data_IF_328307575853
#
_entry.id   IF_328307575853
#
_cell.length_a   1.000
_cell.length_b   1.000
_cell.length_c   1.000
_cell.angle_alpha   90.00
_cell.angle_beta   90.00
_cell.angle_gamma   90.00
#
_symmetry.space_group_name_H-M   'P 1'
#
loop_
_entity.id
_entity.type
_entity.pdbx_description
1 polymer ?
#
# COMPACT_ATOMS: atom_id res chain seq x y z
N UNK A 1 -2.23 -21.14 4.16
CA UNK A 1 -2.45 -20.29 5.29
C UNK A 1 -2.79 -18.93 4.68
N UNK A 2 -3.88 -18.61 5.37
CA UNK A 2 -4.23 -16.89 5.09
C UNK A 2 -3.25 -16.32 6.37
N UNK A 3 -2.28 -15.63 6.20
CA UNK A 3 -1.84 -14.33 6.75
C UNK A 3 -2.72 -13.64 7.17
N UNK A 4 -3.74 -13.57 7.86
CA UNK A 4 -4.64 -12.50 8.29
C UNK A 4 -4.04 -11.68 9.17
N UNK A 5 -3.24 -10.59 8.68
CA UNK A 5 -2.32 -9.65 9.75
C UNK A 5 -3.25 -8.99 10.26
N UNK A 6 -3.77 -9.11 11.83
CA UNK A 6 -4.77 -8.24 12.50
C UNK A 6 -4.11 -7.09 12.61
N UNK A 7 -5.07 -6.36 11.74
CA UNK A 7 -4.77 -4.20 11.82
C UNK A 7 -5.17 -4.22 13.42
N UNK A 8 -4.56 -4.02 14.00
CA UNK A 8 -4.91 -3.29 15.26
C UNK A 8 -5.91 -2.28 15.17
N UNK A 9 -6.94 -1.96 15.38
CA UNK A 9 -7.64 -0.68 15.41
C UNK A 9 -7.37 0.13 16.36
N UNK A 10 -6.64 1.43 16.13
CA UNK A 10 -5.85 2.69 17.09
C UNK A 10 -7.49 3.16 17.08
N UNK A 11 -8.16 3.85 18.27
CA UNK A 11 -9.09 4.76 18.26
C UNK A 11 -8.80 5.88 17.70
N UNK A 12 -10.04 6.08 17.22
CA UNK A 12 -9.98 7.82 16.21
C UNK A 12 -9.29 9.09 16.84
N UNK A 13 -9.46 9.01 18.49
CA UNK A 13 -9.05 10.05 19.72
C UNK A 13 -7.32 10.16 19.75
N UNK A 14 -6.87 8.81 19.17
CA UNK A 14 -5.08 8.24 19.34
C UNK A 14 -4.42 8.66 18.58
N UNK A 15 -5.41 8.02 16.92
CA UNK A 15 -4.82 8.64 15.57
C UNK A 15 -4.71 10.08 15.28
N UNK A 16 -5.83 11.26 16.08
CA UNK A 16 -5.70 12.65 15.24
C UNK A 16 -4.98 13.07 16.23
N UNK A 17 -4.87 12.88 17.53
CA UNK A 17 -3.46 12.88 18.37
C UNK A 17 -1.77 12.81 18.01
N UNK A 18 -1.66 11.23 17.30
CA UNK A 18 -0.44 11.28 16.65
C UNK A 18 -0.27 11.95 15.18
N UNK A 19 -1.16 12.22 14.55
CA UNK A 19 -1.47 13.36 13.60
C UNK A 19 -1.10 15.19 13.81
N UNK A 20 -2.14 15.40 15.01
CA UNK A 20 -1.55 16.27 15.44
C UNK A 20 0.22 16.46 16.19
N UNK A 21 0.76 15.75 16.66
CA UNK A 21 1.76 15.73 17.14
C UNK A 21 2.86 15.96 15.75
N UNK A 22 2.37 14.91 14.79
CA UNK A 22 3.60 14.92 13.96
C UNK A 22 3.36 16.09 13.06
N UNK A 23 2.22 17.29 13.05
CA UNK A 23 2.28 18.24 12.40
C UNK A 23 2.82 19.58 13.26
N UNK A 24 2.78 18.99 14.38
CA UNK A 24 3.74 20.26 15.38
C UNK A 24 4.72 19.76 15.18
N UNK A 25 5.54 18.85 15.05
CA UNK A 25 6.57 18.15 15.07
C UNK A 25 7.52 18.97 13.63
N UNK A 26 6.97 19.31 12.69
CA UNK A 26 7.17 19.59 10.92
C UNK A 26 6.63 20.82 11.43
N UNK A 27 6.45 21.66 12.03
CA UNK A 27 6.16 23.25 12.34
C UNK A 27 5.20 23.94 10.95
N UNK A 28 4.74 22.68 10.28
CA UNK A 28 3.75 22.79 9.09
C UNK A 28 2.11 22.84 9.70
N UNK A 29 1.34 24.07 9.95
CA UNK A 29 -0.04 23.99 9.77
C UNK A 29 -0.40 23.27 8.46
N UNK A 30 -1.23 21.81 8.95
CA UNK A 30 -1.75 21.34 7.30
C UNK A 30 -3.42 21.80 8.10
N UNK A 31 -3.95 22.75 7.29
CA UNK A 31 -5.90 22.84 7.46
C UNK A 31 -6.25 21.44 7.67
N UNK A 32 -7.26 21.25 8.69
CA UNK A 32 -8.36 20.63 8.23
C UNK A 32 -9.40 20.83 7.41
N UNK A 33 -9.88 20.28 6.26
CA UNK A 33 -11.00 20.21 5.18
C UNK A 33 -11.82 19.29 5.65
N UNK A 34 -13.08 19.45 5.22
CA UNK A 34 -14.09 18.79 4.65
C UNK A 34 -13.96 18.05 3.05
N UNK A 35 -14.47 16.90 2.78
CA UNK A 35 -14.29 16.75 1.28
C UNK A 35 -14.86 17.61 0.13
N UNK A 36 -15.98 18.02 0.84
CA UNK A 36 -16.80 19.71 0.38
C UNK A 36 -15.46 20.80 -0.49
N UNK A 37 -14.78 21.36 0.90
CA UNK A 37 -14.18 22.14 0.30
C UNK A 37 -12.68 21.51 -0.23
N UNK A 38 -12.59 20.23 0.02
CA UNK A 38 -11.54 20.03 -0.43
C UNK A 38 -11.70 19.61 -2.03
N UNK A 39 -12.88 19.62 -2.45
CA UNK A 39 -13.87 19.55 -4.28
C UNK A 39 -13.09 20.83 -4.03
N UNK A 40 -13.61 21.80 -3.66
CA UNK A 40 -13.70 23.83 -4.36
C UNK A 40 -12.24 24.09 -4.27
N UNK A 41 -11.52 23.81 -3.72
CA UNK A 41 -9.77 24.07 -3.48
C UNK A 41 -9.16 24.34 -4.74
N UNK A 42 -9.21 25.69 -5.31
CA UNK A 42 -8.33 25.76 -6.53
C UNK A 42 -6.50 25.81 -6.30
N UNK A 43 -5.81 25.74 -5.24
CA UNK A 43 -4.76 25.67 -4.46
C UNK A 43 -4.39 23.79 -4.59
N UNK A 44 -2.95 24.15 -5.23
CA UNK A 44 -2.37 22.56 -4.48
C UNK A 44 -1.97 22.33 -3.11
N UNK A 45 -2.43 22.14 -2.02
CA UNK A 45 -2.28 22.41 -0.58
C UNK A 45 -2.37 20.89 -0.02
N UNK A 46 -1.07 20.30 0.91
CA UNK A 46 -1.62 19.08 2.01
C UNK A 46 -2.78 20.17 2.42
N UNK A 47 -3.84 18.98 3.27
CA UNK A 47 -5.16 19.23 4.11
C UNK A 47 -5.08 17.80 4.54
N UNK A 48 -5.82 17.73 6.42
CA UNK A 48 -6.18 16.94 6.68
C UNK A 48 -7.44 16.82 6.57
N UNK A 49 -8.40 15.17 6.11
CA UNK A 49 -9.33 14.97 5.76
C UNK A 49 -9.51 14.10 6.95
N UNK A 50 -11.08 14.28 7.20
CA UNK A 50 -11.94 12.64 8.49
C UNK A 50 -12.80 12.34 7.48
N UNK A 51 -12.55 11.19 6.80
CA UNK A 51 -13.66 10.60 6.80
C UNK A 51 -13.54 8.64 6.81
N UNK A 52 -15.10 8.50 6.96
CA UNK A 52 -15.42 6.70 6.89
C UNK A 52 -14.91 6.12 5.59
N UNK A 53 -14.29 5.27 5.29
CA UNK A 53 -14.17 4.34 4.23
C UNK A 53 -15.57 3.79 3.66
N UNK A 54 -15.89 4.22 2.94
CA UNK A 54 -16.92 3.36 1.99
C UNK A 54 -16.89 2.17 1.22
N UNK A 55 -16.22 2.68 0.17
CA UNK A 55 -16.11 1.36 -0.80
C UNK A 55 -14.30 1.49 -1.22
N UNK A 56 -13.35 0.45 -1.46
CA UNK A 56 -12.53 -0.22 -2.07
C UNK A 56 -12.75 -0.77 -3.47
N UNK A 57 -12.45 -0.60 -4.48
CA UNK A 57 -12.45 -0.23 -5.88
C UNK A 57 -11.74 -1.53 -5.77
N UNK A 58 -12.07 -3.21 -5.75
CA UNK A 58 -11.48 -3.94 -6.24
C UNK A 58 -11.38 -4.80 -7.71
N UNK A 59 -12.07 -4.17 -8.20
CA UNK A 59 -11.81 -4.65 -9.67
C UNK A 59 -10.35 -4.28 -10.61
N UNK A 60 -9.92 -3.49 -9.94
CA UNK A 60 -8.54 -3.12 -10.44
C UNK A 60 -7.36 -3.57 -9.70
N UNK A 61 -6.15 -3.74 -9.81
CA UNK A 61 -5.34 -4.47 -9.43
C UNK A 61 -4.75 -3.22 -7.91
N UNK A 62 -5.38 -3.39 -7.06
CA UNK A 62 -5.31 -2.67 -5.40
C UNK A 62 -3.74 -3.32 -4.98
N UNK A 63 -3.16 -4.38 -5.41
CA UNK A 63 -1.95 -4.23 -5.29
C UNK A 63 -1.22 -4.62 -6.53
N UNK A 64 0.14 -5.13 -6.66
CA UNK A 64 1.24 -5.23 -7.34
C UNK A 64 2.42 -6.09 -6.38
N UNK A 65 3.08 -7.03 -6.94
CA UNK A 65 3.96 -7.24 -6.32
C UNK A 65 5.39 -6.28 -6.67
N UNK A 66 6.18 -6.07 -5.74
CA UNK A 66 7.48 -4.77 -6.42
C UNK A 66 8.63 -6.06 -5.58
N UNK A 67 9.80 -5.35 -6.51
CA UNK A 67 10.88 -6.00 -5.93
C UNK A 67 11.49 -5.59 -4.98
N UNK A 68 12.09 -5.73 -3.74
CA UNK A 68 12.42 -5.41 -2.91
C UNK A 68 13.83 -4.78 -2.84
N UNK A 69 14.48 -4.85 -3.82
CA UNK A 69 15.97 -4.26 -4.40
C UNK A 69 15.36 -2.63 -4.59
N UNK A 70 14.40 -2.97 -5.62
CA UNK A 70 14.58 -1.16 -6.74
C UNK A 70 13.07 -0.92 -5.95
N UNK A 71 12.13 -1.44 -5.72
CA UNK A 71 10.76 -0.94 -5.45
C UNK A 71 9.98 -0.96 -6.62
N UNK A 72 10.49 -1.20 -7.94
CA UNK A 72 9.75 -1.34 -9.31
C UNK A 72 8.18 -2.62 -8.95
N UNK A 73 7.43 -2.42 -9.55
CA UNK A 73 6.73 -3.43 -10.42
C UNK A 73 7.14 -4.63 -10.57
N UNK A 74 6.81 -5.92 -10.14
CA UNK A 74 7.94 -6.78 -11.33
C UNK A 74 6.74 -7.62 -12.02
N UNK A 75 7.15 -8.40 -13.25
CA UNK A 75 6.59 -9.08 -13.89
C UNK A 75 6.19 -10.78 -13.63
N UNK A 76 4.81 -11.71 -13.30
CA UNK A 76 5.30 -12.69 -13.40
C UNK A 76 5.53 -13.90 -14.58
N UNK A 77 6.73 -14.12 -14.28
CA UNK A 77 7.03 -15.06 -15.86
C UNK A 77 6.96 -16.05 -15.92
N UNK A 78 6.57 -16.85 -14.77
CA UNK A 78 6.11 -18.18 -14.61
C UNK A 78 5.57 -18.25 -13.02
N UNK A 79 5.56 -19.72 -13.29
CA UNK A 79 5.09 -21.27 -11.79
C UNK A 79 6.02 -22.22 -11.69
N UNK A 80 6.90 -22.47 -10.90
CA UNK A 80 7.25 -23.76 -10.66
C UNK A 80 7.02 -24.30 -9.57
N UNK A 81 6.18 -26.04 -9.79
CA UNK A 81 5.94 -26.59 -8.75
C UNK A 81 7.26 -27.21 -8.67
N UNK A 82 7.14 -27.93 -7.14
CA UNK A 82 8.33 -28.91 -6.54
C UNK A 82 7.75 -29.52 -5.44
N UNK A 83 8.17 -31.19 -5.59
CA UNK A 83 8.10 -31.78 -4.59
C UNK A 83 9.23 -31.43 -3.80
N UNK A 84 8.68 -31.17 -2.56
CA UNK A 84 9.98 -31.14 -1.47
C UNK A 84 9.03 -32.07 -0.15
N UNK A 85 9.86 -32.80 0.26
CA UNK A 85 9.63 -34.09 1.29
C UNK A 85 7.71 -34.64 1.20
N UNK A 86 7.61 -34.91 -0.29
CA UNK A 86 6.19 -35.01 -0.51
C UNK A 86 5.11 -33.60 -0.41
N UNK A 87 5.87 -32.72 -0.05
CA UNK A 87 4.55 -31.16 -0.35
C UNK A 87 5.14 -30.58 -1.64
N UNK A 88 3.73 -30.40 -2.58
CA UNK A 88 4.01 -29.44 -3.45
C UNK A 88 4.20 -28.29 -3.31
N UNK A 89 5.32 -27.34 -3.35
CA UNK A 89 5.69 -26.30 -3.44
C UNK A 89 5.40 -25.52 -4.37
N UNK A 90 4.54 -24.64 -4.47
CA UNK A 90 5.05 -23.84 -5.82
C UNK A 90 5.35 -22.19 -5.91
N UNK A 91 6.66 -22.36 -6.64
CA UNK A 91 7.43 -21.00 -6.68
C UNK A 91 7.05 -20.11 -7.64
N UNK A 92 6.68 -19.40 -7.63
CA UNK A 92 6.23 -17.90 -8.41
C UNK A 92 7.94 -17.56 -9.23
N UNK A 93 7.84 -17.29 -10.27
CA UNK A 93 8.97 -16.58 -10.81
C UNK A 93 8.69 -14.61 -11.37
N UNK A 94 9.32 -14.02 -10.91
CA UNK A 94 9.54 -12.75 -11.16
C UNK A 94 10.12 -12.08 -12.21
N UNK A 95 10.01 -11.34 -12.94
CA UNK A 95 10.88 -10.34 -13.50
C UNK A 95 10.89 -9.19 -13.33
N UNK A 96 11.95 -8.36 -13.04
CA UNK A 96 12.03 -7.28 -12.82
C UNK A 96 13.00 -6.21 -13.31
N UNK A 97 12.16 -5.52 -14.61
CA UNK A 97 12.57 -4.17 -15.64
C UNK A 97 13.46 -3.99 -15.35
N UNK A 98 13.28 -2.58 -14.42
CA UNK A 98 14.26 -2.38 -13.19
C UNK A 98 15.63 -2.62 -12.96
N UNK A 99 15.95 -4.12 -12.55
CA UNK A 99 17.09 -4.60 -12.38
C UNK A 99 17.69 -5.62 -13.59
N UNK A 100 16.55 -5.41 -14.67
CA UNK A 100 17.06 -6.41 -16.00
C UNK A 100 17.18 -8.32 -15.23
N UNK A 101 16.60 -8.50 -14.30
CA UNK A 101 16.65 -9.47 -13.29
C UNK A 101 15.81 -10.68 -13.22
N UNK A 102 15.81 -11.78 -12.69
CA UNK A 102 14.69 -12.56 -12.11
C UNK A 102 14.73 -12.70 -10.98
N UNK A 103 13.82 -12.11 -10.24
CA UNK A 103 13.98 -11.64 -8.94
C UNK A 103 13.22 -13.21 -7.93
N UNK A 104 13.45 -13.21 -6.67
CA UNK A 104 12.45 -14.38 -6.01
C UNK A 104 11.70 -13.79 -5.02
N UNK A 105 12.82 -12.74 -4.38
CA UNK A 105 12.50 -11.41 -3.74
C UNK A 105 11.65 -10.47 -3.59
N UNK A 106 9.90 -10.55 -3.80
CA UNK A 106 9.45 -9.40 -3.95
C UNK A 106 7.83 -9.74 -2.54
N UNK A 107 7.61 -8.33 -2.58
CA UNK A 107 6.41 -7.89 -1.46
C UNK A 107 5.43 -7.52 -1.97
N UNK A 108 4.20 -8.01 -1.82
CA UNK A 108 2.98 -7.06 -2.04
C UNK A 108 3.19 -5.66 -1.94
N UNK A 109 2.77 -4.46 -2.94
CA UNK A 109 2.91 -3.09 -2.77
C UNK A 109 1.40 -2.45 -3.16
N UNK A 110 0.50 -1.82 -1.93
CA UNK A 110 -1.31 -1.22 -2.54
C UNK A 110 -0.83 -0.33 -3.43
N UNK A 111 -1.34 -0.37 -4.67
CA UNK A 111 -2.06 0.55 -5.46
C UNK A 111 -3.13 0.63 -5.79
N UNK A 112 -3.51 1.56 -4.63
CA UNK A 112 -5.10 2.27 -4.20
C UNK A 112 -5.19 3.16 -5.13
N UNK A 113 -6.53 3.25 -6.14
CA UNK A 113 -6.36 4.16 -6.99
C UNK A 113 -6.89 5.40 -6.46
N UNK A 114 -7.02 6.61 -7.05
CA UNK A 114 -6.77 8.22 -6.68
C UNK A 114 -8.33 8.23 -7.63
#
# INVERSE_FOLDING_TARGET
>A
MKLMRTFKSTSRSKLIRQISEDSVISGCYTPTKNIYEMKASIQVDKCLVTCTVYEIDMDWSWYYFGCDACQKRVIKTGTKNKIVNGIEITTHIWWCEACNDYVLKVSPRYDLKK
#
